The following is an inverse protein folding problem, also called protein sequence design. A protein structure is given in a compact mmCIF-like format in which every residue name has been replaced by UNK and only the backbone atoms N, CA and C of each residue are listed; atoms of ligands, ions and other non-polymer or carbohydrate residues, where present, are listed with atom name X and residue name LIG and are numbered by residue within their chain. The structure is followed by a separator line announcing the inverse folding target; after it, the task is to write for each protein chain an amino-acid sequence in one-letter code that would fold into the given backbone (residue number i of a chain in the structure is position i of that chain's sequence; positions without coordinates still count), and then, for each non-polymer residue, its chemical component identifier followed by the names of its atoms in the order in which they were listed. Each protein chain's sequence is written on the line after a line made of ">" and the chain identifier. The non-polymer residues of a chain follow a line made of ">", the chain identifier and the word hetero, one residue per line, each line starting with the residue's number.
data_IF_170955827333
#
_entry.id   IF_170955827333
#
_cell.length_a   1.000
_cell.length_b   1.000
_cell.length_c   1.000
_cell.angle_alpha   90.00
_cell.angle_beta   90.00
_cell.angle_gamma   90.00
#
_symmetry.space_group_name_H-M   'P 1'
#
loop_
_entity.id
_entity.type
_entity.pdbx_description
1 polymer ?
#
# COMPACT_ATOMS: atom_id res chain seq x y z
N UNK A 1 4.23 -21.71 5.17
CA UNK A 1 4.15 -21.08 6.58
C UNK A 1 3.56 -19.53 6.36
N UNK A 2 2.70 -19.58 6.96
CA UNK A 2 2.34 -18.07 7.20
C UNK A 2 3.83 -17.23 8.12
N UNK A 3 4.56 -16.52 6.90
CA UNK A 3 5.15 -15.56 7.38
C UNK A 3 4.45 -14.10 7.93
N UNK A 4 4.55 -13.57 9.52
CA UNK A 4 3.70 -12.47 9.51
C UNK A 4 4.81 -11.40 9.58
N UNK A 5 4.30 -10.44 8.56
CA UNK A 5 5.25 -9.42 7.86
C UNK A 5 4.32 -7.99 8.65
N UNK A 6 5.18 -7.22 8.67
CA UNK A 6 4.35 -5.56 9.47
C UNK A 6 3.86 -5.22 8.15
N UNK A 7 2.34 -4.80 8.63
CA UNK A 7 1.17 -3.78 8.04
C UNK A 7 1.65 -2.78 8.32
N UNK A 8 0.90 -1.73 7.09
CA UNK A 8 0.71 -0.03 7.50
C UNK A 8 0.42 0.37 8.67
N UNK A 9 -0.31 1.44 9.10
CA UNK A 9 -0.78 2.47 10.20
C UNK A 9 -2.05 2.27 9.86
N UNK A 10 -3.04 2.58 9.05
CA UNK A 10 -4.47 2.54 8.97
C UNK A 10 -4.84 1.40 7.99
N UNK A 11 -3.72 0.81 7.23
CA UNK A 11 -4.34 -0.24 5.92
C UNK A 11 -3.56 -1.91 7.07
N UNK A 12 -5.12 -2.61 7.05
CA UNK A 12 -4.07 -4.01 7.47
C UNK A 12 -3.23 -4.77 5.84
N UNK A 13 -2.95 -5.71 6.25
CA UNK A 13 -1.78 -6.44 5.15
C UNK A 13 -2.63 -6.88 4.15
N UNK A 14 -2.87 -6.83 2.44
CA UNK A 14 -3.68 -7.96 1.87
C UNK A 14 -3.23 -9.36 2.39
N UNK A 15 -3.35 -10.15 1.95
CA UNK A 15 -3.04 -11.86 1.83
C UNK A 15 -2.65 -11.95 0.27
N UNK A 16 -3.02 -11.59 -0.76
CA UNK A 16 -2.36 -11.66 -2.31
C UNK A 16 -1.24 -10.80 -2.13
N UNK A 17 -0.59 -9.18 -1.34
CA UNK A 17 0.52 -8.58 -1.58
C UNK A 17 1.06 -9.24 -0.55
N UNK A 18 0.93 -9.84 0.90
CA UNK A 18 2.10 -10.71 1.89
C UNK A 18 2.55 -11.79 0.82
N UNK A 19 1.78 -12.87 0.66
CA UNK A 19 2.02 -13.71 -0.75
C UNK A 19 3.48 -13.43 -1.84
N UNK A 20 2.67 -12.07 -2.33
CA UNK A 20 3.83 -11.62 -3.25
C UNK A 20 5.20 -11.06 -2.29
N UNK A 21 5.00 -10.84 -0.87
CA UNK A 21 5.98 -10.29 -0.59
C UNK A 21 6.92 -10.89 0.29
N UNK A 22 6.23 -12.13 0.31
CA UNK A 22 6.68 -13.28 1.32
C UNK A 22 7.89 -14.05 0.48
N UNK A 23 7.84 -14.39 -1.29
CA UNK A 23 8.44 -14.92 -1.74
C UNK A 23 9.61 -14.97 -1.94
N UNK A 24 10.47 -13.87 -1.89
CA UNK A 24 11.62 -13.86 -1.51
C UNK A 24 12.23 -13.45 -0.03
N UNK A 25 12.82 -13.91 0.41
CA UNK A 25 14.20 -12.94 1.46
C UNK A 25 14.05 -11.73 1.63
N UNK A 26 14.86 -11.08 0.26
CA UNK A 26 15.39 -9.87 -0.04
C UNK A 26 13.84 -8.95 -0.05
N UNK A 27 12.50 -9.08 -0.70
CA UNK A 27 11.85 -8.40 -0.64
C UNK A 27 11.22 -8.39 0.87
N UNK A 28 10.89 -8.90 1.23
CA UNK A 28 10.50 -9.44 2.52
C UNK A 28 11.40 -8.21 3.57
N UNK A 29 12.77 -8.63 3.39
CA UNK A 29 13.78 -7.30 4.06
C UNK A 29 13.44 -6.25 4.10
N UNK A 30 13.45 -6.09 2.51
CA UNK A 30 13.45 -4.51 2.19
C UNK A 30 11.53 -3.90 2.82
N UNK A 31 10.77 -4.91 2.76
CA UNK A 31 9.37 -4.11 3.08
C UNK A 31 9.45 -4.12 4.77
N UNK A 32 9.72 -4.98 5.31
CA UNK A 32 10.28 -4.74 6.70
C UNK A 32 10.83 -3.45 7.14
N UNK A 33 11.91 -2.89 6.33
CA UNK A 33 12.67 -1.92 6.09
C UNK A 33 12.12 -0.65 5.79
N UNK A 34 11.12 -0.84 5.43
CA UNK A 34 10.30 0.78 5.29
C UNK A 34 9.58 0.83 6.62
N UNK A 35 9.25 1.89 6.83
CA UNK A 35 8.41 2.73 8.06
C UNK A 35 7.37 2.48 7.43
N UNK A 36 6.34 2.48 8.97
CA UNK A 36 5.20 2.32 9.18
C UNK A 36 4.13 3.24 7.78
N UNK A 37 4.80 3.86 7.86
CA UNK A 37 3.89 4.79 6.81
C UNK A 37 4.54 4.32 6.02
N UNK A 38 5.51 4.22 5.23
CA UNK A 38 5.78 3.84 3.46
C UNK A 38 5.26 2.68 3.09
N UNK A 39 5.11 1.23 4.02
CA UNK A 39 4.05 0.29 4.35
C UNK A 39 2.44 0.46 4.38
N UNK A 40 2.11 1.56 4.67
CA UNK A 40 0.70 2.13 4.26
C UNK A 40 0.71 2.61 3.46
N UNK A 41 1.71 3.07 2.83
CA UNK A 41 1.09 3.89 1.48
C UNK A 41 1.25 2.89 0.39
N UNK A 42 1.86 1.53 0.15
CA UNK A 42 1.90 0.92 -0.89
C UNK A 42 0.67 -0.29 -0.43
N UNK A 43 0.42 -0.50 0.68
CA UNK A 43 -1.13 -1.27 0.71
C UNK A 43 -2.32 0.00 0.18
N UNK A 44 -2.18 1.26 0.34
CA UNK A 44 -3.41 1.65 0.37
C UNK A 44 -3.73 1.44 -1.19
N UNK A 45 -2.35 2.11 -1.67
CA UNK A 45 -2.06 2.17 -3.27
C UNK A 45 -2.85 1.06 -4.26
N UNK A 46 -2.20 -0.29 -3.36
CA UNK A 46 -2.97 -1.67 -3.96
C UNK A 46 -4.43 -1.61 -3.64
N UNK A 47 -4.81 -1.69 -2.63
CA UNK A 47 -6.47 -1.34 -2.25
C UNK A 47 -7.29 -0.49 -2.69
N UNK A 48 -6.42 0.35 -3.33
CA UNK A 48 -7.10 1.59 -4.40
C UNK A 48 -7.60 0.79 -5.73
N UNK A 49 -6.86 -0.16 -6.35
CA UNK A 49 -7.24 -0.48 -7.28
C UNK A 49 -8.93 -1.54 -7.70
N UNK A 50 -9.71 -0.54 -8.24
CA UNK A 50 -10.98 -1.38 -8.22
C UNK A 50 -11.43 -2.19 -8.95
N UNK A 51 -10.74 -3.19 -10.02
CA UNK A 51 -9.90 -3.49 -11.08
C UNK A 51 -9.28 -4.74 -10.46
N UNK A 52 -9.19 -5.93 -10.65
CA UNK A 52 -7.74 -7.17 -10.33
C UNK A 52 -6.72 -6.74 -11.22
N UNK A 53 -7.60 -7.15 -12.32
CA UNK A 53 -6.17 -6.44 -13.38
C UNK A 53 -5.31 -5.40 -13.01
N UNK A 54 -5.66 -4.14 -12.59
CA UNK A 54 -4.66 -3.60 -11.83
C UNK A 54 -4.52 -3.48 -10.49
N UNK A 55 -5.07 -4.05 -9.71
CA UNK A 55 -4.60 -4.96 -8.22
C UNK A 55 -3.23 -5.40 -8.77
N UNK A 56 -3.12 -6.76 -9.56
CA UNK A 56 -2.44 -7.68 -9.65
C UNK A 56 -0.97 -6.89 -10.23
N UNK A 57 -1.48 -5.90 -11.40
CA UNK A 57 -0.24 -4.75 -12.20
C UNK A 57 0.82 -4.33 -10.36
N UNK A 58 -0.26 -3.61 -9.51
CA UNK A 58 0.50 -2.58 -8.31
C UNK A 58 1.12 -3.69 -7.51
N UNK A 59 0.68 -5.10 -7.46
CA UNK A 59 1.63 -5.90 -6.45
C UNK A 59 2.90 -6.45 -6.89
N UNK A 60 2.70 -6.37 -8.44
CA UNK A 60 4.12 -6.74 -9.33
C UNK A 60 4.60 -5.45 -9.05
N UNK A 61 4.12 -4.55 -9.28
CA UNK A 61 4.88 -3.32 -9.27
C UNK A 61 5.89 -2.56 -7.84
N UNK A 62 5.12 -2.84 -7.13
CA UNK A 62 5.63 -2.77 -5.44
C UNK A 62 6.33 -4.51 -5.32
N UNK A 63 6.54 -5.35 -5.81
CA UNK A 63 7.99 -6.05 -5.67
C UNK A 63 9.38 -5.09 -6.25
N UNK A 64 8.53 -4.90 -7.36
CA UNK A 64 9.65 -4.18 -8.32
C UNK A 64 10.44 -2.82 -7.84
N UNK A 65 9.90 -1.70 -7.54
CA UNK A 65 9.67 -0.86 -6.56
C UNK A 65 10.69 -0.86 -5.24
N UNK A 66 10.12 -2.14 -4.35
CA UNK A 66 10.93 -2.64 -3.65
C UNK A 66 12.32 -3.06 -3.89
N UNK A 67 12.70 -3.58 -4.79
CA UNK A 67 14.02 -4.34 -5.12
C UNK A 67 14.78 -2.86 -5.88
N UNK A 68 14.21 -2.06 -6.75
CA UNK A 68 14.87 -0.40 -6.94
C UNK A 68 14.90 0.58 -5.70
N UNK A 69 14.66 -0.19 -4.12
CA UNK A 69 14.90 0.44 -3.20
C UNK A 69 13.86 1.75 -2.99
N UNK A 70 12.62 1.71 -3.78
CA UNK A 70 11.87 2.90 -3.53
C UNK A 70 11.10 2.61 -1.99
N UNK A 71 10.55 3.75 -1.38
CA UNK A 71 10.15 4.01 -0.28
C UNK A 71 8.58 3.98 -0.14
N UNK A 72 8.01 4.35 -1.87
CA UNK A 72 6.85 4.41 -1.97
C UNK A 72 6.35 4.27 -3.14
N UNK A 73 4.97 3.93 -3.50
CA UNK A 73 4.31 4.03 -4.56
C UNK A 73 4.86 4.93 -5.91
N UNK A 74 5.43 4.83 -6.95
CA UNK A 74 5.48 5.93 -7.62
C UNK A 74 4.23 6.34 -8.67
N UNK A 75 3.85 7.38 -8.66
CA UNK A 75 2.73 7.86 -9.45
C UNK A 75 1.28 7.85 -8.30
N UNK A 76 1.47 8.40 -7.38
CA UNK A 76 1.05 7.75 -5.82
C UNK A 76 0.91 9.29 -5.19
N UNK A 77 -0.59 10.23 -4.92
CA UNK A 77 -0.61 11.27 -4.46
C UNK A 77 -0.15 11.10 -3.10
N UNK A 78 -0.47 9.94 -2.61
CA UNK A 78 -0.23 9.53 -0.92
C UNK A 78 -2.03 8.95 -0.55
N UNK A 79 -1.62 8.12 0.62
CA UNK A 79 -2.45 7.82 1.32
C UNK A 79 -3.42 8.60 1.67
N UNK A 80 -4.79 8.54 1.35
CA UNK A 80 -6.05 9.65 2.13
C UNK A 80 -6.69 9.43 3.17
N UNK A 81 -6.44 8.77 3.85
CA UNK A 81 -6.79 7.90 4.96
C UNK A 81 -5.32 8.32 6.45
N UNK A 82 -4.63 8.90 5.90
CA UNK A 82 -3.25 9.36 6.97
C UNK A 82 -4.30 10.81 8.18
N UNK A 83 -4.29 9.89 9.60
CA UNK A 83 -4.10 10.41 10.23
C UNK A 83 -3.12 11.57 10.96
N UNK A 84 -2.09 11.68 10.54
CA UNK A 84 -0.51 12.49 11.07
C UNK A 84 -0.44 13.52 10.34
N UNK A 85 -1.44 14.01 9.61
CA UNK A 85 -1.59 15.44 8.46
C UNK A 85 -3.27 15.26 7.81
N UNK A 86 -3.48 16.59 8.15
CA UNK A 86 -4.90 16.92 7.71
C UNK A 86 -5.18 16.65 6.12
N UNK A 87 -5.58 15.81 5.23
CA UNK A 87 -6.12 15.80 3.98
C UNK A 87 -5.98 17.30 3.28
N UNK A 88 -5.76 17.11 2.45
CA UNK A 88 -5.81 18.30 1.21
C UNK A 88 -7.06 18.51 0.88
N UNK A 89 -7.73 20.03 0.49
CA UNK A 89 -9.14 20.09 -0.46
C UNK A 89 -9.36 18.41 -1.23
N UNK A 90 -9.05 18.12 -2.45
CA UNK A 90 -9.24 17.18 -2.87
C UNK A 90 -9.31 16.32 -2.09
N UNK A 91 -8.84 15.28 -1.03
CA UNK A 91 -8.85 14.58 -1.19
C UNK A 91 -9.78 14.33 0.38
N UNK A 92 -10.38 15.73 0.82
CA UNK A 92 -11.45 15.67 1.28
C UNK A 92 -12.79 15.36 0.70
N UNK A 93 -12.58 15.82 -0.55
CA UNK A 93 -13.82 15.71 -1.39
C UNK A 93 -13.91 14.22 -1.28
N UNK A 94 -12.47 13.25 -1.64
CA UNK A 94 -13.00 11.53 -2.56
C UNK A 94 -13.74 10.98 -0.95
N UNK A 95 -13.14 11.53 0.07
CA UNK A 95 -13.27 10.89 1.30
C UNK A 95 -14.93 11.16 1.62
N UNK A 96 -15.71 12.11 1.29
CA UNK A 96 -17.17 12.09 1.84
C UNK A 96 -17.88 11.40 0.41
N UNK A 97 -17.64 11.52 -0.60
CA UNK A 97 -17.79 10.39 -1.99
C UNK A 97 -18.24 9.11 -1.13
N UNK A 98 -16.86 8.63 -0.90
CA UNK A 98 -16.98 7.13 -0.29
C UNK A 98 -17.94 6.87 0.99
N UNK A 99 -18.13 7.47 1.51
CA UNK A 99 -18.89 7.64 2.53
C UNK A 99 -20.54 7.51 2.11
N UNK A 100 -21.13 8.28 0.97
CA UNK A 100 -22.32 8.61 1.02
C UNK A 100 -22.60 6.92 -0.03
N UNK A 101 -22.00 6.45 -0.63
CA UNK A 101 -21.89 5.52 -1.29
C UNK A 101 -21.70 3.93 -0.43
N UNK A 102 -22.28 3.76 0.90
CA UNK A 102 -22.10 2.81 1.82
C UNK A 102 -23.20 2.37 2.17
#
# INVERSE_FOLDING_TARGET
>A
MNMKISAGLVHEMPDDLRDALTQKSEITIRWEGLTPIGRNEFICWVEDAKQDKTRTRRIKRTVEELLEGQKRPCCWAGCIHRTDKKPGKWQQAVLIDKKSNR
#
